data_IF_129719201109
#
_entry.id   IF_129719201109
#
_cell.length_a   1.000
_cell.length_b   1.000
_cell.length_c   1.000
_cell.angle_alpha   90.00
_cell.angle_beta   90.00
_cell.angle_gamma   90.00
#
_symmetry.space_group_name_H-M   'P 1'
#
loop_
_entity.id
_entity.type
_entity.pdbx_description
1 polymer ?
#
# COMPACT_ATOMS: atom_id res chain seq x y z
N UNK A 1 11.20 11.10 3.22
CA UNK A 1 12.13 10.70 4.41
C UNK A 1 11.40 10.21 5.66
N UNK A 2 11.05 11.18 6.24
CA UNK A 2 10.70 11.00 7.82
C UNK A 2 9.69 9.24 8.25
N UNK A 3 8.75 9.17 7.17
CA UNK A 3 7.78 8.07 7.55
C UNK A 3 8.55 6.39 7.53
N UNK A 4 9.14 6.23 6.45
CA UNK A 4 10.18 5.34 6.82
C UNK A 4 10.99 5.26 7.63
N UNK A 5 11.79 6.28 8.09
CA UNK A 5 12.41 6.37 9.29
C UNK A 5 11.94 5.94 10.20
N UNK A 6 11.08 6.26 10.35
CA UNK A 6 10.41 6.15 11.42
C UNK A 6 9.52 4.68 11.77
N UNK A 7 9.06 4.42 10.98
CA UNK A 7 9.19 2.63 10.88
C UNK A 7 9.97 1.51 10.84
N UNK A 8 11.48 2.47 10.22
CA UNK A 8 12.48 1.75 10.52
C UNK A 8 12.68 1.30 11.76
N UNK A 9 12.80 2.55 12.64
CA UNK A 9 12.71 2.39 14.31
C UNK A 9 12.20 2.17 15.06
N UNK A 10 10.53 2.04 14.51
CA UNK A 10 9.72 0.99 15.57
C UNK A 10 9.64 -0.17 15.15
N UNK A 11 10.57 -0.57 14.26
CA UNK A 11 9.95 -1.69 13.88
C UNK A 11 10.36 -3.14 14.97
N UNK A 12 11.04 -2.76 16.22
CA UNK A 12 10.87 -3.71 17.58
C UNK A 12 9.65 -3.55 18.10
N UNK A 13 8.66 -2.83 17.85
CA UNK A 13 7.09 -2.76 18.31
C UNK A 13 5.96 -2.91 17.56
N UNK A 14 6.87 -2.82 16.39
CA UNK A 14 5.77 -3.05 14.99
C UNK A 14 6.42 -4.27 13.98
N UNK A 15 6.66 -5.74 14.64
CA UNK A 15 7.49 -6.64 13.75
C UNK A 15 6.88 -6.84 12.26
N UNK A 16 5.53 -7.14 12.03
CA UNK A 16 5.06 -6.78 10.59
C UNK A 16 4.85 -5.26 9.99
N UNK A 17 5.30 -4.82 8.90
CA UNK A 17 5.11 -3.81 8.40
C UNK A 17 5.36 -4.23 6.88
N UNK A 18 4.52 -4.07 5.93
CA UNK A 18 4.33 -4.23 4.66
C UNK A 18 3.78 -3.36 4.08
N UNK A 19 4.47 -3.14 2.64
CA UNK A 19 4.01 -1.89 1.73
C UNK A 19 3.44 -2.47 0.49
N UNK A 20 2.04 -2.58 0.48
CA UNK A 20 1.23 -2.58 -0.53
C UNK A 20 1.57 -1.98 -1.97
N UNK A 21 2.16 -2.49 -2.65
CA UNK A 21 2.16 -1.73 -4.48
C UNK A 21 0.80 -2.37 -5.17
N UNK A 22 0.78 -0.96 -6.24
CA UNK A 22 -0.22 -1.63 -7.43
C UNK A 22 0.67 -2.02 -8.83
N UNK A 23 -0.38 -2.30 -8.92
CA UNK A 23 -0.72 -3.95 -9.95
C UNK A 23 0.40 -2.77 -11.12
N UNK A 24 1.48 -3.72 -11.38
CA UNK A 24 2.30 -3.26 -12.90
C UNK A 24 1.14 -3.39 -14.60
N UNK A 25 0.24 -4.46 -13.98
CA UNK A 25 -1.07 -5.28 -14.88
C UNK A 25 -1.94 -4.50 -14.81
N UNK A 26 -2.53 -4.57 -16.21
CA UNK A 26 -4.11 -3.99 -15.56
C UNK A 26 -5.14 -4.67 -14.55
N UNK A 27 -5.43 -3.91 -13.87
CA UNK A 27 -6.58 -3.87 -12.83
C UNK A 27 -7.90 -5.12 -13.20
N UNK A 28 -7.99 -5.91 -12.67
CA UNK A 28 -9.70 -6.52 -12.52
C UNK A 28 -11.03 -5.37 -12.56
N UNK A 29 -10.91 -4.58 -11.94
CA UNK A 29 -11.56 -3.28 -12.12
C UNK A 29 -11.23 -2.29 -13.19
N UNK A 30 -10.24 -2.38 -13.86
CA UNK A 30 -10.22 -1.74 -15.25
C UNK A 30 -10.52 -2.68 -16.46
N UNK A 31 -10.40 -3.64 -15.93
CA UNK A 31 -11.56 -5.16 -16.92
C UNK A 31 -12.66 -4.36 -17.09
N UNK A 32 -13.29 -4.48 -15.71
CA UNK A 32 -14.91 -4.66 -15.90
C UNK A 32 -15.12 -3.05 -16.03
N UNK A 33 -14.58 -2.10 -15.83
CA UNK A 33 -15.10 -0.89 -15.84
C UNK A 33 -14.26 -0.12 -16.62
N UNK A 34 -14.63 -0.36 -17.92
CA UNK A 34 -13.96 0.60 -18.86
C UNK A 34 -12.82 2.09 -18.93
N UNK A 35 -13.72 2.79 -18.11
CA UNK A 35 -13.37 4.04 -18.06
C UNK A 35 -12.86 4.37 -16.42
N UNK A 36 -12.93 3.63 -15.73
CA UNK A 36 -12.29 3.32 -14.18
C UNK A 36 -11.01 3.94 -14.55
N UNK A 37 -10.90 4.77 -13.78
CA UNK A 37 -9.80 5.55 -13.30
C UNK A 37 -9.06 6.40 -14.34
N UNK A 38 -9.58 6.54 -16.06
CA UNK A 38 -8.76 6.97 -16.93
C UNK A 38 -8.74 8.47 -16.68
N UNK A 39 -9.72 9.25 -16.10
CA UNK A 39 -9.96 10.77 -16.11
C UNK A 39 -8.43 11.39 -15.42
N UNK A 40 -7.93 10.56 -14.31
CA UNK A 40 -6.93 10.52 -13.13
C UNK A 40 -5.67 10.94 -14.23
N UNK A 41 -5.16 12.01 -14.07
CA UNK A 41 -3.67 12.48 -14.66
C UNK A 41 -3.09 11.45 -14.28
N UNK A 42 -1.71 11.35 -15.39
CA UNK A 42 -0.71 10.54 -15.05
C UNK A 42 0.40 11.27 -14.24
N UNK A 43 1.07 9.44 -13.42
CA UNK A 43 2.37 10.41 -12.38
C UNK A 43 3.40 11.04 -12.97
N UNK A 44 3.64 11.96 -12.86
CA UNK A 44 5.34 12.66 -13.02
C UNK A 44 6.07 11.55 -13.69
N UNK A 45 6.64 11.64 -14.55
CA UNK A 45 7.83 11.00 -15.41
C UNK A 45 8.86 10.86 -14.18
N UNK A 46 9.33 12.03 -13.92
CA UNK A 46 10.30 11.87 -12.84
C UNK A 46 9.96 11.38 -11.52
N UNK A 47 8.59 11.13 -11.08
CA UNK A 47 8.28 10.44 -9.79
C UNK A 47 8.27 8.83 -9.81
N UNK A 48 7.86 8.79 -11.14
CA UNK A 48 7.88 7.04 -11.77
C UNK A 48 9.08 6.74 -11.80
N UNK A 49 10.32 7.26 -12.45
CA UNK A 49 11.55 6.94 -12.27
C UNK A 49 12.54 6.91 -11.00
N UNK A 50 11.76 7.44 -9.48
CA UNK A 50 12.37 6.99 -8.64
C UNK A 50 11.58 5.91 -7.60
N UNK A 51 10.48 5.45 -8.22
CA UNK A 51 9.82 4.23 -7.65
C UNK A 51 10.64 3.31 -7.72
N UNK A 52 11.17 2.66 -8.60
CA UNK A 52 12.17 1.64 -8.80
C UNK A 52 13.10 1.48 -7.26
N UNK A 53 13.57 2.87 -7.41
CA UNK A 53 14.81 3.17 -6.53
C UNK A 53 14.41 3.15 -4.76
N UNK A 54 13.61 3.57 -4.59
CA UNK A 54 12.35 3.82 -3.64
C UNK A 54 11.90 2.31 -2.73
N UNK A 55 11.76 1.33 -3.91
CA UNK A 55 11.61 -0.05 -3.13
C UNK A 55 12.56 -0.81 -3.45
N UNK A 56 13.71 -0.67 -4.14
CA UNK A 56 15.43 -0.96 -3.43
C UNK A 56 15.49 -0.60 -2.49
N UNK A 57 15.32 0.87 -1.62
CA UNK A 57 15.98 1.15 -0.40
C UNK A 57 15.14 0.56 0.66
N UNK A 58 13.52 0.43 0.56
CA UNK A 58 12.65 -0.37 1.52
C UNK A 58 12.81 -1.87 1.49
N UNK A 59 13.96 -2.61 0.76
CA UNK A 59 14.15 -4.29 0.59
C UNK A 59 15.27 -4.00 0.99
N UNK A 60 16.39 -2.94 0.94
CA UNK A 60 17.29 -3.10 1.40
C UNK A 60 17.31 -3.15 2.93
N UNK A 61 16.36 -2.21 3.68
CA UNK A 61 16.13 -1.89 4.82
C UNK A 61 15.20 -3.17 5.58
N UNK A 62 14.79 -4.30 5.19
CA UNK A 62 14.55 -5.24 5.48
C UNK A 62 12.90 -5.15 5.49
N UNK A 63 12.42 -4.33 5.24
CA UNK A 63 10.72 -4.02 4.53
C UNK A 63 10.39 -5.06 3.24
N UNK A 64 9.04 -5.96 3.83
CA UNK A 64 8.12 -6.53 2.86
C UNK A 64 7.32 -5.65 1.91
N UNK A 65 7.56 -5.99 0.82
CA UNK A 65 6.83 -4.85 -0.30
C UNK A 65 6.32 -6.02 -1.16
N UNK A 66 4.78 -6.04 -0.90
CA UNK A 66 3.64 -6.66 -1.99
C UNK A 66 3.00 -6.25 -3.47
N UNK A 67 3.24 -6.93 -3.74
CA UNK A 67 2.49 -6.79 -5.66
C UNK A 67 1.66 -7.61 -5.82
N UNK A 68 0.20 -7.80 -6.13
CA UNK A 68 -0.21 -8.96 -6.62
C UNK A 68 -0.80 -8.82 -8.13
N UNK A 69 -0.54 -9.36 -9.14
CA UNK A 69 -1.12 -9.00 -10.34
C UNK A 69 -2.58 -9.05 -10.63
N UNK A 70 -2.96 -8.00 -11.30
CA UNK A 70 -4.53 -7.71 -11.54
C UNK A 70 -4.62 -7.43 -10.17
N UNK A 71 -4.66 -6.90 -8.72
CA UNK A 71 -5.36 -6.38 -8.06
C UNK A 71 -4.69 -4.97 -7.48
N UNK A 72 -5.45 -3.92 -6.85
CA UNK A 72 -4.85 -2.79 -6.45
C UNK A 72 -3.97 -3.09 -5.40
N UNK A 73 -3.62 -1.67 -5.48
CA UNK A 73 -3.17 -1.67 -3.51
C UNK A 73 -3.72 -2.07 -2.84
N UNK A 74 -5.05 -0.91 -3.16
CA UNK A 74 -6.37 -1.10 -1.53
C UNK A 74 -6.66 -2.42 -1.46
N UNK A 75 -7.07 -3.30 -2.49
CA UNK A 75 -7.25 -5.11 -2.45
C UNK A 75 -6.18 -5.14 -1.61
N UNK A 76 -4.81 -5.37 -1.85
CA UNK A 76 -4.28 -6.11 -0.91
C UNK A 76 -4.31 -5.31 0.59
N UNK A 77 -3.90 -4.36 0.56
CA UNK A 77 -3.94 -3.68 2.37
C UNK A 77 -5.03 -4.10 2.84
N UNK A 78 -6.68 -4.18 2.20
CA UNK A 78 -7.47 -4.64 2.84
C UNK A 78 -7.74 -5.89 3.39
N UNK A 79 -7.41 -6.65 2.19
CA UNK A 79 -7.30 -8.24 2.40
C UNK A 79 -5.80 -8.80 3.31
N UNK A 80 -5.07 -7.87 3.60
CA UNK A 80 -4.00 -8.65 4.29
C UNK A 80 -4.77 -7.93 5.84
N UNK A 81 -5.26 -6.64 5.97
CA UNK A 81 -5.42 -6.10 7.26
C UNK A 81 -7.00 -7.04 7.76
N UNK A 82 -8.15 -7.19 6.88
CA UNK A 82 -9.35 -8.12 7.59
C UNK A 82 -8.78 -9.69 8.22
N UNK A 83 -7.69 -10.47 7.06
CA UNK A 83 -7.07 -11.28 7.24
C UNK A 83 -6.40 -11.76 8.51
N UNK A 84 -5.77 -10.81 8.65
CA UNK A 84 -4.84 -10.57 10.10
C UNK A 84 -4.92 -10.93 11.45
N UNK A 85 -4.36 -12.31 12.09
CA UNK A 85 -5.11 -11.86 13.55
C UNK A 85 -4.50 -10.98 14.36
N UNK A 86 -3.65 -10.16 13.91
CA UNK A 86 -3.25 -9.23 15.12
C UNK A 86 -4.05 -7.60 14.71
N UNK A 87 -3.91 -6.64 15.98
CA UNK A 87 -4.51 -5.61 15.86
C UNK A 87 -3.52 -4.66 14.55
N UNK A 88 -4.49 -4.57 13.29
CA UNK A 88 -3.64 -4.10 12.43
C UNK A 88 -3.66 -2.23 12.12
N UNK A 89 -2.81 -1.47 11.56
CA UNK A 89 -2.84 -0.16 11.55
C UNK A 89 -2.30 0.22 9.82
N UNK A 90 -3.28 0.87 9.20
CA UNK A 90 -3.19 1.11 7.81
C UNK A 90 -3.08 2.43 7.96
N UNK A 91 -1.76 2.93 6.91
CA UNK A 91 -1.40 3.66 6.65
C UNK A 91 -2.07 4.35 5.39
N UNK A 92 -2.94 5.35 5.21
CA UNK A 92 -2.96 5.69 3.99
C UNK A 92 -3.65 6.92 4.01
N UNK A 93 -3.90 7.93 3.52
CA UNK A 93 -5.26 8.85 3.12
C UNK A 93 -6.53 8.74 2.47
N UNK A 94 -5.76 7.62 1.64
CA UNK A 94 -7.79 7.04 1.38
C UNK A 94 -8.60 6.97 2.07
N UNK A 95 -9.70 7.44 2.65
CA UNK A 95 -11.09 7.35 3.08
C UNK A 95 -11.77 6.40 2.89
N UNK A 96 -11.44 5.83 1.69
CA UNK A 96 -12.45 4.41 1.69
C UNK A 96 -11.78 3.14 2.81
N UNK A 97 -10.53 3.32 3.11
CA UNK A 97 -10.39 2.32 3.87
C UNK A 97 -11.34 2.65 5.29
N UNK A 98 -12.27 3.47 5.61
CA UNK A 98 -12.68 4.12 7.02
C UNK A 98 -13.91 2.90 6.76
N UNK A 99 -14.30 2.24 5.54
CA UNK A 99 -15.19 1.03 5.61
C UNK A 99 -14.52 0.03 6.31
N UNK A 100 -13.26 -0.01 6.71
CA UNK A 100 -12.38 -1.42 7.78
C UNK A 100 -12.40 -1.21 9.03
N UNK A 101 -13.03 0.16 9.17
CA UNK A 101 -12.34 0.12 10.80
C UNK A 101 -13.07 -0.10 11.80
N UNK A 102 -12.50 -1.05 13.01
CA UNK A 102 -12.76 -1.45 13.76
C UNK A 102 -12.21 -1.69 15.14
N UNK A 103 -12.40 -2.44 16.65
CA UNK A 103 -11.24 -2.87 17.26
C UNK A 103 -10.19 -3.20 17.25
N UNK A 104 -10.06 -3.70 15.90
CA UNK A 104 -9.17 -4.42 15.37
C UNK A 104 -7.66 -3.73 14.31
N UNK A 105 -8.75 -2.36 13.56
CA UNK A 105 -8.17 -1.83 12.33
C UNK A 105 -8.01 -0.56 12.92
N UNK A 106 -7.30 0.08 12.66
CA UNK A 106 -7.11 1.51 12.77
C UNK A 106 -6.55 2.37 11.83
N UNK A 107 -7.13 3.39 11.08
CA UNK A 107 -6.44 4.28 10.03
C UNK A 107 -5.55 5.25 10.30
N UNK A 108 -4.31 5.16 9.76
CA UNK A 108 -3.55 6.63 9.48
C UNK A 108 -3.38 7.06 8.87
N UNK A 109 -2.86 8.69 8.78
CA UNK A 109 -2.36 9.48 7.58
C UNK A 109 -1.01 10.21 7.65
#
# INVERSE_FOLDING_TARGET
VGMVKKFYKDKKNMPFIVFALESQTKTKRAEKLGEYKQNRKDAPKEMLLQIPIALEWLQKMGFTCVEVNGFEADDVIASLATLSPYKTRIYSKDKDFNQLLSDKIALFD
#
